data_IF_076153298914
#
_entry.id   IF_076153298914
#
_cell.length_a   1.000
_cell.length_b   1.000
_cell.length_c   1.000
_cell.angle_alpha   90.00
_cell.angle_beta   90.00
_cell.angle_gamma   90.00
#
_symmetry.space_group_name_H-M   'P 1'
#
loop_
_entity.id
_entity.type
_entity.pdbx_description
1 polymer ?
#
# COMPACT_ATOMS: atom_id res chain seq x y z
N UNK A 1 10.41 -26.78 -39.74
CA UNK A 1 10.06 -25.82 -39.44
C UNK A 1 9.43 -26.28 -37.79
N UNK A 2 10.40 -26.09 -37.18
CA UNK A 2 9.90 -26.04 -35.42
C UNK A 2 10.02 -25.01 -35.00
N UNK A 3 8.56 -24.59 -34.08
CA UNK A 3 8.05 -23.85 -33.47
C UNK A 3 8.76 -23.60 -32.47
N UNK A 4 9.12 -21.95 -32.43
CA UNK A 4 9.82 -21.71 -30.84
C UNK A 4 9.34 -22.15 -29.59
N UNK A 5 10.01 -22.86 -28.47
CA UNK A 5 9.41 -23.43 -27.23
C UNK A 5 8.97 -21.98 -26.57
N UNK A 6 8.04 -21.60 -26.36
CA UNK A 6 7.58 -20.76 -25.04
C UNK A 6 8.14 -20.82 -24.03
N UNK A 7 9.17 -19.97 -23.40
CA UNK A 7 10.09 -20.22 -22.08
C UNK A 7 9.19 -19.78 -21.27
N UNK A 8 8.92 -20.95 -20.11
CA UNK A 8 7.86 -20.76 -18.91
C UNK A 8 8.44 -19.63 -18.34
N UNK A 9 7.73 -18.47 -18.02
CA UNK A 9 8.38 -17.29 -16.82
C UNK A 9 7.60 -17.74 -16.09
N UNK A 10 8.71 -19.16 -15.13
CA UNK A 10 8.39 -18.97 -13.52
C UNK A 10 8.60 -18.06 -13.27
N UNK A 11 7.49 -17.00 -12.44
CA UNK A 11 8.00 -16.16 -11.13
C UNK A 11 8.81 -16.16 -10.42
N UNK A 12 9.94 -15.84 -10.75
CA UNK A 12 11.09 -15.71 -9.58
C UNK A 12 10.96 -15.96 -8.22
N UNK A 13 11.24 -17.24 -7.76
CA UNK A 13 10.80 -17.37 -6.50
C UNK A 13 11.34 -16.45 -5.06
N UNK A 14 10.34 -15.99 -4.53
CA UNK A 14 10.31 -15.04 -3.78
C UNK A 14 11.23 -15.28 -2.63
N UNK A 15 11.81 -15.13 -1.47
CA UNK A 15 12.74 -15.13 -0.49
C UNK A 15 11.49 -15.21 0.80
N UNK A 16 11.22 -13.65 0.77
CA UNK A 16 10.98 -13.28 1.77
C UNK A 16 9.34 -12.56 1.59
N UNK A 17 8.56 -13.34 0.45
CA UNK A 17 7.48 -12.61 0.05
C UNK A 17 6.66 -14.28 -0.45
N UNK A 18 5.30 -14.31 -0.38
CA UNK A 18 4.63 -14.97 -1.08
C UNK A 18 3.64 -14.14 -2.07
N UNK A 19 3.40 -14.70 -2.82
CA UNK A 19 3.14 -13.79 -4.63
C UNK A 19 2.13 -14.36 -4.58
N UNK A 20 0.74 -14.32 -5.17
CA UNK A 20 -0.44 -14.98 -5.71
C UNK A 20 -1.31 -14.05 -6.40
N UNK A 21 -1.57 -14.16 -7.49
CA UNK A 21 -2.28 -13.23 -8.29
C UNK A 21 -3.65 -14.02 -9.01
N UNK A 22 -5.01 -14.11 -8.53
CA UNK A 22 -6.42 -14.42 -8.88
C UNK A 22 -7.35 -13.44 -9.34
N UNK A 23 -8.59 -13.45 -10.21
CA UNK A 23 -9.36 -12.48 -9.99
C UNK A 23 -9.06 -11.28 -10.29
N UNK A 24 -8.30 -10.72 -10.87
CA UNK A 24 -7.65 -9.35 -10.87
C UNK A 24 -7.44 -8.62 -10.24
N UNK A 25 -6.64 -9.50 -8.73
CA UNK A 25 -6.16 -8.91 -7.49
C UNK A 25 -4.75 -9.63 -7.24
N UNK A 26 -3.43 -8.79 -7.35
CA UNK A 26 -2.51 -9.40 -6.98
C UNK A 26 -2.75 -9.03 -5.16
N UNK A 27 -2.42 -10.82 -4.24
CA UNK A 27 -1.53 -10.51 -2.99
C UNK A 27 -0.18 -11.00 -2.75
N UNK A 28 0.43 -10.00 -1.94
CA UNK A 28 2.00 -10.01 -1.71
C UNK A 28 1.60 -10.29 -0.29
N UNK A 29 2.19 -11.27 0.70
CA UNK A 29 1.88 -11.86 1.87
C UNK A 29 3.73 -11.54 1.96
N UNK A 30 3.83 -10.56 3.09
CA UNK A 30 5.20 -10.70 3.61
C UNK A 30 5.45 -11.85 4.63
N UNK A 31 6.67 -12.65 4.42
CA UNK A 31 6.81 -14.08 4.65
C UNK A 31 8.34 -14.01 5.02
N UNK A 32 8.52 -13.60 6.77
CA UNK A 32 9.80 -13.34 7.69
C UNK A 32 9.10 -13.48 8.78
N UNK A 33 8.35 -14.82 9.11
CA UNK A 33 7.58 -14.99 10.17
C UNK A 33 8.41 -15.00 11.38
N UNK A 34 9.67 -15.56 11.24
CA UNK A 34 10.93 -15.94 12.21
C UNK A 34 11.39 -13.77 12.99
N UNK A 35 11.30 -13.27 11.97
CA UNK A 35 11.46 -11.90 12.51
C UNK A 35 10.49 -11.13 12.95
N UNK A 36 9.30 -11.22 12.27
CA UNK A 36 8.05 -10.91 12.57
C UNK A 36 7.29 -9.75 11.59
N UNK A 37 8.44 -10.40 10.29
CA UNK A 37 7.92 -9.31 8.96
C UNK A 37 9.05 -8.17 8.93
N UNK A 38 9.94 -8.35 9.99
CA UNK A 38 10.70 -6.75 9.73
C UNK A 38 11.36 -6.68 8.70
N UNK A 39 11.55 -5.29 8.29
CA UNK A 39 11.82 -4.89 6.90
C UNK A 39 13.37 -4.73 6.53
N UNK A 40 14.04 -5.96 5.83
CA UNK A 40 15.29 -5.47 5.46
C UNK A 40 15.78 -5.02 4.12
N UNK A 41 16.64 -5.11 3.46
CA UNK A 41 16.87 -4.81 2.61
C UNK A 41 16.19 -5.20 1.22
N UNK A 42 16.56 -7.23 1.58
CA UNK A 42 15.76 -8.15 0.54
C UNK A 42 14.63 -8.13 0.43
N UNK A 43 13.81 -7.68 1.35
CA UNK A 43 12.27 -7.65 1.46
C UNK A 43 12.03 -6.49 0.37
N UNK A 44 12.46 -5.43 0.79
CA UNK A 44 12.30 -4.70 0.23
C UNK A 44 12.20 -4.25 -1.71
N UNK A 45 13.27 -4.77 -1.56
CA UNK A 45 13.45 -5.52 -3.33
C UNK A 45 12.45 -6.17 -3.99
N UNK A 46 12.30 -7.42 -3.02
CA UNK A 46 11.29 -8.27 -3.37
C UNK A 46 9.81 -7.29 -3.71
N UNK A 47 9.67 -6.65 -2.58
CA UNK A 47 8.34 -6.41 -2.52
C UNK A 47 8.37 -4.94 -3.78
N UNK A 48 9.66 -4.32 -4.33
CA UNK A 48 9.62 -3.45 -5.07
C UNK A 48 9.45 -4.28 -6.41
N UNK A 49 9.61 -5.08 -6.64
CA UNK A 49 9.83 -6.27 -7.77
C UNK A 49 8.77 -6.66 -8.16
N UNK A 50 7.86 -7.51 -7.22
CA UNK A 50 6.51 -7.84 -7.16
C UNK A 50 5.53 -6.34 -7.28
N UNK A 51 5.56 -5.62 -6.75
CA UNK A 51 4.80 -4.77 -7.28
C UNK A 51 4.73 -3.77 -8.56
N UNK A 52 6.02 -3.80 -9.40
CA UNK A 52 6.14 -3.37 -10.75
C UNK A 52 5.56 -4.41 -11.80
N UNK A 53 6.36 -5.94 -11.48
CA UNK A 53 5.39 -7.43 -12.05
C UNK A 53 3.79 -6.85 -12.15
N UNK A 54 3.24 -6.37 -10.90
CA UNK A 54 1.68 -6.48 -10.57
C UNK A 54 0.93 -4.85 -11.60
N UNK A 55 2.21 -4.40 -11.41
CA UNK A 55 1.62 -2.84 -11.95
C UNK A 55 1.41 -2.99 -13.54
N UNK A 56 2.31 -4.06 -14.50
CA UNK A 56 2.43 -4.22 -15.98
C UNK A 56 1.56 -4.85 -16.13
N UNK A 57 1.03 -5.94 -15.38
CA UNK A 57 -0.08 -6.78 -16.02
C UNK A 57 -1.26 -6.32 -15.83
N UNK A 58 -1.78 -6.59 -17.11
CA UNK A 58 -2.89 -5.39 -17.73
C UNK A 58 -4.26 -6.21 -17.28
N UNK A 59 -3.68 -7.31 -16.61
CA UNK A 59 -4.91 -8.12 -15.64
C UNK A 59 -5.32 -8.07 -14.59
N UNK A 60 -4.28 -7.09 -13.50
CA UNK A 60 -4.30 -6.41 -12.75
C UNK A 60 -4.81 -5.15 -12.17
N UNK A 61 -6.22 -4.93 -11.64
CA UNK A 61 -6.55 -4.09 -11.16
C UNK A 61 -6.38 -3.26 -10.03
N UNK A 62 -5.91 -4.20 -9.16
CA UNK A 62 -5.27 -3.57 -7.66
C UNK A 62 -4.74 -4.63 -6.89
N UNK A 63 -4.12 -4.34 -5.65
CA UNK A 63 -2.87 -5.03 -5.02
C UNK A 63 -3.10 -5.16 -3.23
N UNK A 64 -2.94 -6.30 -2.76
CA UNK A 64 -3.46 -6.32 -1.26
C UNK A 64 -2.17 -6.65 -0.51
N UNK A 65 -1.43 -5.73 -0.02
CA UNK A 65 -0.38 -5.98 0.93
C UNK A 65 -0.85 -6.60 2.11
N UNK A 66 -0.30 -7.82 2.62
CA UNK A 66 -0.63 -8.43 4.08
C UNK A 66 0.70 -9.11 4.67
N UNK A 67 0.57 -9.29 6.01
CA UNK A 67 1.84 -9.87 6.59
C UNK A 67 1.12 -11.51 7.77
N UNK A 68 1.50 -11.56 8.51
CA UNK A 68 0.65 -12.73 9.29
C UNK A 68 0.08 -12.31 10.26
N UNK A 69 -0.70 -12.96 10.98
CA UNK A 69 -1.87 -13.03 11.79
C UNK A 69 -1.07 -12.15 13.19
N UNK A 70 0.02 -12.34 13.51
CA UNK A 70 0.94 -12.09 14.32
C UNK A 70 1.56 -10.26 14.04
N UNK A 71 1.61 -9.94 13.06
CA UNK A 71 2.78 -8.98 12.47
C UNK A 71 2.04 -8.69 10.99
N UNK A 72 1.84 -7.78 10.65
CA UNK A 72 2.23 -7.09 9.03
C UNK A 72 3.47 -6.86 9.09
N UNK A 73 4.06 -5.88 9.99
CA UNK A 73 5.47 -5.81 10.05
C UNK A 73 6.04 -5.16 11.21
N UNK A 74 7.10 -5.82 12.12
CA UNK A 74 7.25 -4.90 13.30
C UNK A 74 8.19 -4.37 13.40
N UNK A 75 8.55 -3.60 11.90
CA UNK A 75 9.55 -2.37 11.82
C UNK A 75 10.92 -2.91 11.05
N UNK A 76 11.69 -1.84 10.93
CA UNK A 76 13.12 -2.33 10.29
C UNK A 76 13.56 -3.33 10.84
N UNK A 77 14.88 -3.80 10.25
CA UNK A 77 15.62 -4.93 10.99
C UNK A 77 17.12 -4.17 11.15
N UNK A 78 16.83 -4.40 12.80
CA UNK A 78 17.32 -3.38 13.25
C UNK A 78 19.17 -4.07 13.15
N UNK A 79 19.13 -5.40 13.01
CA UNK A 79 20.78 -5.80 12.73
C UNK A 79 21.25 -5.53 11.38
N UNK A 80 20.41 -5.29 10.12
CA UNK A 80 21.37 -4.65 9.19
C UNK A 80 21.28 -3.06 9.21
N UNK A 81 20.85 -2.34 10.26
CA UNK A 81 21.22 -1.14 10.70
C UNK A 81 21.93 -0.54 11.57
N UNK A 82 22.29 -1.48 12.52
CA UNK A 82 23.22 -1.63 14.05
C UNK A 82 24.28 -0.55 13.90
N UNK A 83 25.11 -0.98 12.87
CA UNK A 83 26.73 -0.69 12.70
C UNK A 83 26.96 0.16 11.83
N UNK A 84 25.84 0.81 10.62
CA UNK A 84 26.12 2.26 9.86
C UNK A 84 26.53 3.28 10.61
N UNK A 85 27.05 3.90 9.64
CA UNK A 85 27.18 5.03 10.29
C UNK A 85 26.48 6.05 8.98
N UNK A 86 26.35 7.50 9.24
CA UNK A 86 25.40 8.34 8.57
C UNK A 86 25.93 8.81 7.17
N UNK A 87 27.31 7.97 6.59
CA UNK A 87 27.72 8.25 5.39
C UNK A 87 27.58 7.05 4.49
N UNK A 88 26.94 5.61 5.49
CA UNK A 88 26.36 4.64 5.00
C UNK A 88 25.08 4.79 4.57
N UNK A 89 24.28 5.23 5.23
CA UNK A 89 22.79 5.40 5.54
C UNK A 89 22.57 6.58 4.17
N UNK A 90 23.62 7.62 4.16
CA UNK A 90 22.99 8.42 3.25
C UNK A 90 23.87 8.05 1.93
N UNK A 91 24.47 7.29 1.68
CA UNK A 91 25.12 6.93 0.10
C UNK A 91 24.14 5.86 -0.14
N UNK A 92 23.72 4.63 0.74
CA UNK A 92 22.59 4.24 0.09
C UNK A 92 21.20 3.98 0.15
N UNK A 93 20.73 5.85 0.29
CA UNK A 93 19.56 5.94 0.70
C UNK A 93 18.88 5.14 1.05
N UNK A 94 18.92 4.73 2.32
CA UNK A 94 18.52 3.33 2.62
C UNK A 94 16.97 3.21 2.67
N UNK A 95 16.12 2.37 2.52
CA UNK A 95 15.08 1.62 2.05
C UNK A 95 14.66 2.73 0.82
N UNK A 96 15.09 3.62 0.39
CA UNK A 96 13.98 4.85 -0.32
C UNK A 96 13.70 3.83 -1.66
N UNK A 97 14.20 3.10 -2.21
CA UNK A 97 14.21 2.42 -3.49
C UNK A 97 12.82 1.36 -3.26
N UNK A 98 12.74 1.04 -2.20
CA UNK A 98 11.51 0.02 -2.15
C UNK A 98 10.03 1.33 -1.61
N UNK A 99 10.27 1.78 -0.95
CA UNK A 99 9.48 2.82 -0.52
C UNK A 99 8.61 3.67 -1.66
N UNK A 100 9.82 3.90 -2.29
CA UNK A 100 9.53 4.58 -4.09
C UNK A 100 8.34 3.70 -4.59
N UNK A 101 9.18 2.57 -4.90
CA UNK A 101 7.80 1.40 -5.62
C UNK A 101 6.88 1.57 -5.14
N UNK A 102 6.39 1.47 -3.70
CA UNK A 102 5.24 1.90 -3.20
C UNK A 102 4.57 3.05 -3.38
N UNK A 103 5.07 4.05 -3.40
CA UNK A 103 4.60 5.51 -3.45
C UNK A 103 4.18 5.78 -5.09
N UNK A 104 4.87 4.99 -6.23
CA UNK A 104 4.70 5.35 -7.78
C UNK A 104 3.57 3.98 -7.87
N UNK A 105 3.16 3.25 -7.21
CA UNK A 105 2.59 2.52 -7.97
C UNK A 105 1.06 3.10 -8.07
N UNK A 106 0.80 3.01 -9.76
CA UNK A 106 -0.45 3.88 -9.99
C UNK A 106 -1.65 3.06 -9.60
N UNK A 107 -1.50 1.74 -10.08
CA UNK A 107 -2.72 0.90 -9.07
C UNK A 107 -3.03 0.69 -7.56
N UNK A 108 -3.96 0.70 -7.36
CA UNK A 108 -4.36 1.06 -5.98
C UNK A 108 -4.00 -0.43 -5.22
N UNK A 109 -3.28 0.00 -3.88
CA UNK A 109 -2.76 -0.76 -2.57
C UNK A 109 -3.22 -0.79 -1.69
N UNK A 110 -4.37 -1.84 -1.08
CA UNK A 110 -4.41 -2.36 -0.34
C UNK A 110 -4.39 -2.60 1.23
N UNK A 111 -3.84 -2.21 1.95
CA UNK A 111 -2.81 -2.76 3.40
C UNK A 111 -4.13 -3.50 4.17
N UNK A 112 -3.59 -4.83 4.06
CA UNK A 112 -4.71 -5.74 5.22
C UNK A 112 -3.69 -5.93 6.20
N UNK A 113 -3.99 -5.22 7.28
CA UNK A 113 -3.09 -5.09 8.60
C UNK A 113 -3.68 -6.23 9.43
N UNK A 114 -2.71 -6.95 10.37
CA UNK A 114 -3.46 -7.45 11.86
C UNK A 114 -2.07 -7.72 12.57
N UNK A 115 -2.37 -8.11 13.84
CA UNK A 115 -0.93 -7.95 14.65
C UNK A 115 -0.02 -7.19 14.35
N UNK A 116 1.22 -6.59 14.90
CA UNK A 116 1.69 -5.59 15.22
C UNK A 116 2.16 -4.68 13.67
N UNK A 117 1.75 -3.79 13.46
CA UNK A 117 2.64 -2.55 12.50
C UNK A 117 3.40 -1.33 13.47
N UNK A 118 4.64 -1.52 12.84
CA UNK A 118 4.93 -0.62 14.04
C UNK A 118 6.29 -0.12 13.30
N UNK A 119 7.08 1.31 13.47
CA UNK A 119 7.79 1.64 12.65
C UNK A 119 7.85 1.34 11.41
N UNK A 120 8.75 1.29 10.47
CA UNK A 120 8.80 1.06 8.71
C UNK A 120 7.59 0.30 8.31
N UNK A 121 7.23 -1.04 9.11
CA UNK A 121 6.03 -1.69 9.23
C UNK A 121 4.71 -0.78 9.17
N UNK A 122 4.64 0.40 10.05
CA UNK A 122 4.02 0.94 10.04
C UNK A 122 3.74 1.95 8.71
N UNK A 123 4.94 2.76 8.04
CA UNK A 123 5.23 3.55 7.52
C UNK A 123 4.67 2.88 6.05
N UNK A 124 5.15 1.50 5.92
CA UNK A 124 4.41 0.85 4.57
C UNK A 124 3.10 0.73 4.79
N UNK A 125 2.79 0.31 6.09
CA UNK A 125 1.21 0.24 5.68
C UNK A 125 0.49 1.86 5.23
N UNK A 126 1.14 2.71 6.05
CA UNK A 126 0.99 4.43 5.50
C UNK A 126 0.85 4.75 4.10
N UNK A 127 1.83 4.19 3.24
CA UNK A 127 1.98 4.61 2.40
C UNK A 127 1.02 3.58 1.21
N UNK A 128 0.66 2.61 1.55
CA UNK A 128 -0.57 2.14 0.74
C UNK A 128 -1.85 3.09 1.02
N UNK A 129 -2.66 2.54 -0.31
CA UNK A 129 -4.10 3.98 -0.28
C UNK A 129 -5.02 3.93 0.72
N UNK A 130 -5.48 2.64 1.45
CA UNK A 130 -5.85 2.94 2.82
C UNK A 130 -5.20 1.36 3.47
N UNK A 131 -5.60 1.50 5.10
CA UNK A 131 -5.67 0.43 5.47
C UNK A 131 -7.15 -0.35 6.18
N UNK A 132 -7.03 -1.61 5.87
CA UNK A 132 -8.01 -2.51 6.47
C UNK A 132 -7.38 -2.92 7.75
N UNK A 133 -8.07 -2.89 8.84
CA UNK A 133 -7.06 -3.37 10.00
C UNK A 133 -7.95 -4.60 10.64
N UNK A 134 -7.55 -5.85 10.90
CA UNK A 134 -8.11 -6.52 12.06
C UNK A 134 -8.01 -5.85 13.22
N UNK A 135 -8.76 -6.21 14.41
CA UNK A 135 -9.43 -6.17 15.65
C UNK A 135 -8.27 -6.00 16.61
N UNK A 136 -7.35 -7.12 15.82
CA UNK A 136 -6.09 -7.19 16.43
C UNK A 136 -5.17 -6.09 16.30
N UNK A 137 -5.13 -5.45 15.20
CA UNK A 137 -4.18 -4.94 14.55
C UNK A 137 -3.62 -3.51 15.93
N UNK A 138 -2.32 -3.26 16.51
CA UNK A 138 -1.48 -2.43 16.60
C UNK A 138 -0.24 -1.73 15.62
N UNK A 139 -0.66 -0.08 15.77
CA UNK A 139 0.21 1.02 15.28
C UNK A 139 1.11 1.38 15.85
N UNK A 140 2.12 1.59 15.37
CA UNK A 140 2.95 2.45 16.52
C UNK A 140 4.23 3.26 15.53
N UNK A 141 4.93 4.04 16.02
CA UNK A 141 6.66 4.94 15.64
C UNK A 141 7.20 4.57 16.81
N UNK A 142 7.59 3.44 17.66
CA UNK A 142 8.46 3.39 18.75
C UNK A 142 10.08 4.09 18.11
N UNK A 143 10.70 4.28 17.33
CA UNK A 143 11.90 4.78 16.67
C UNK A 143 12.59 5.34 17.80
N UNK A 144 11.99 6.10 19.02
CA UNK A 144 12.54 7.06 19.51
C UNK A 144 13.36 6.08 20.89
N UNK A 145 12.64 4.93 21.11
CA UNK A 145 13.26 3.85 21.94
C UNK A 145 14.58 3.44 21.32
N UNK A 146 14.90 3.56 20.15
CA UNK A 146 16.21 3.39 19.15
C UNK A 146 17.20 4.36 19.18
N UNK A 147 16.58 5.78 19.90
CA UNK A 147 16.97 7.10 19.79
C UNK A 147 17.36 7.80 18.22
N UNK A 148 16.58 7.35 17.42
CA UNK A 148 15.86 7.82 16.49
C UNK A 148 14.52 7.80 15.99
N UNK A 149 14.41 8.81 14.83
CA UNK A 149 13.30 8.63 14.48
C UNK A 149 12.75 8.50 12.89
N UNK A 150 11.54 7.72 12.77
CA UNK A 150 11.09 7.28 11.76
C UNK A 150 11.51 7.88 10.41
N UNK A 151 12.01 6.71 9.47
CA UNK A 151 12.86 7.16 8.61
C UNK A 151 12.18 7.26 6.82
N UNK A 152 11.15 6.64 6.69
CA UNK A 152 10.38 6.55 5.56
C UNK A 152 8.95 7.17 5.53
N UNK A 153 9.09 7.99 5.98
CA UNK A 153 7.82 9.07 6.21
C UNK A 153 6.66 8.94 7.44
N UNK A 154 7.51 7.91 8.60
CA UNK A 154 6.03 7.90 9.12
C UNK A 154 5.96 9.73 9.82
N UNK A 155 6.62 10.14 10.51
CA UNK A 155 6.81 11.66 10.81
C UNK A 155 5.60 12.71 10.03
N UNK A 156 5.60 12.32 8.74
CA UNK A 156 5.11 13.38 7.47
C UNK A 156 3.46 12.62 7.67
N UNK A 157 3.74 11.23 7.06
CA UNK A 157 2.04 10.56 6.75
C UNK A 157 1.14 10.71 8.30
N UNK A 158 1.59 10.18 9.43
CA UNK A 158 1.38 9.69 10.36
C UNK A 158 0.31 10.97 10.91
N UNK A 159 1.00 12.45 11.07
CA UNK A 159 0.81 13.82 11.16
C UNK A 159 -0.32 13.82 10.65
N UNK A 160 -0.21 13.78 9.40
CA UNK A 160 -1.56 13.59 8.34
C UNK A 160 -2.41 12.92 8.29
N UNK A 161 -2.31 12.17 8.82
CA UNK A 161 -3.94 11.05 9.08
C UNK A 161 -4.73 11.07 10.09
N UNK A 162 -3.54 11.61 11.34
CA UNK A 162 -4.30 11.42 12.83
C UNK A 162 -4.33 13.14 12.93
N UNK A 163 -3.35 13.95 12.96
CA UNK A 163 -3.16 14.75 13.16
C UNK A 163 -2.18 14.83 14.16
N UNK A 164 -1.66 16.39 14.24
CA UNK A 164 -0.29 16.59 15.34
C UNK A 164 -0.52 16.20 16.72
N UNK A 165 -1.58 16.55 17.31
CA UNK A 165 -1.44 15.88 18.68
C UNK A 165 -1.08 14.27 19.09
N UNK A 166 -1.90 13.78 18.33
CA UNK A 166 -1.67 12.21 18.51
C UNK A 166 -0.78 11.81 17.98
N UNK A 167 -0.15 12.42 16.63
CA UNK A 167 1.55 12.00 16.26
C UNK A 167 2.52 12.35 17.08
N UNK A 168 2.52 13.20 17.58
CA UNK A 168 3.23 14.00 18.84
C UNK A 168 3.20 12.97 19.67
N UNK A 169 2.26 12.11 20.03
CA UNK A 169 2.03 11.20 21.77
C UNK A 169 2.86 10.15 21.46
N UNK A 170 2.86 9.55 19.87
CA UNK A 170 2.86 8.13 19.56
C UNK A 170 4.21 7.91 19.00
N UNK A 171 4.87 9.30 18.70
CA UNK A 171 6.12 9.18 17.84
C UNK A 171 7.53 9.60 19.76
N UNK A 172 6.58 10.52 20.52
CA UNK A 172 7.71 10.91 21.19
C UNK A 172 7.84 10.09 22.56
N UNK A 173 6.67 9.26 22.65
CA UNK A 173 6.62 7.86 23.93
C UNK A 173 6.51 6.92 22.98
N UNK A 174 6.68 6.69 21.94
CA UNK A 174 7.06 4.86 21.68
C UNK A 174 5.55 4.30 21.46
N UNK A 175 4.48 5.06 22.16
CA UNK A 175 3.56 4.39 22.36
C UNK A 175 2.55 3.81 21.38
N UNK A 176 1.69 2.76 21.08
CA UNK A 176 0.85 1.90 20.41
C UNK A 176 -0.13 2.51 20.31
N UNK A 177 -0.70 2.46 19.32
CA UNK A 177 -2.37 2.74 19.29
C UNK A 177 -2.86 1.28 18.60
N UNK A 178 -4.03 1.03 19.14
CA UNK A 178 -4.90 0.03 18.55
C UNK A 178 -5.82 -0.01 17.80
N UNK A 179 -6.54 -0.88 16.64
CA UNK A 179 -7.64 -0.70 15.68
C UNK A 179 -8.60 0.35 16.30
N UNK A 180 -9.15 0.52 17.31
CA UNK A 180 -10.17 0.79 17.51
C UNK A 180 -10.29 2.42 17.34
N UNK A 181 -8.53 2.83 18.21
CA UNK A 181 -7.94 4.29 18.29
C UNK A 181 -7.75 4.86 16.98
N UNK A 182 -7.00 3.77 16.30
CA UNK A 182 -6.26 4.11 14.69
C UNK A 182 -8.14 4.23 13.72
N UNK A 183 -8.54 3.69 13.85
CA UNK A 183 -10.58 3.84 12.89
C UNK A 183 -10.58 5.00 13.71
N UNK A 184 -10.66 5.67 14.49
CA UNK A 184 -11.30 6.98 15.38
C UNK A 184 -10.24 8.08 14.77
N UNK A 185 -9.19 7.91 14.71
CA UNK A 185 -7.86 9.01 14.31
C UNK A 185 -7.88 8.75 12.93
N UNK A 186 -8.93 7.86 11.94
CA UNK A 186 -8.59 8.12 10.89
C UNK A 186 -7.42 7.50 9.90
N UNK A 187 -6.59 7.05 10.87
CA UNK A 187 -5.54 6.13 10.18
C UNK A 187 -6.04 5.11 9.11
N UNK A 188 -6.62 3.85 10.23
CA UNK A 188 -7.29 2.95 9.45
C UNK A 188 -8.84 3.19 9.05
N UNK A 189 -9.14 2.55 7.75
CA UNK A 189 -10.39 3.24 6.73
C UNK A 189 -11.37 2.17 7.48
N UNK A 190 -11.46 0.67 7.97
CA UNK A 190 -12.53 0.29 9.02
C UNK A 190 -11.47 -1.06 9.53
N UNK A 191 -12.18 -1.50 10.33
CA UNK A 191 -11.92 -2.77 11.40
C UNK A 191 -12.51 -4.17 10.77
N UNK A 192 -12.31 -5.07 10.72
CA UNK A 192 -12.27 -6.31 10.73
C UNK A 192 -12.18 -7.60 11.38
N UNK A 193 -12.82 -8.70 11.69
CA UNK A 193 -12.20 -9.87 12.37
C UNK A 193 -11.29 -10.13 12.08
N UNK A 194 -10.46 -10.22 12.59
CA UNK A 194 -9.01 -11.03 12.59
C UNK A 194 -8.79 -12.07 11.23
N UNK A 195 -9.94 -12.66 11.67
CA UNK A 195 -10.10 -14.02 10.89
C UNK A 195 -10.54 -13.76 9.16
N UNK A 196 -11.09 -13.04 8.83
CA UNK A 196 -11.96 -12.49 7.66
C UNK A 196 -10.88 -11.44 7.34
N UNK A 197 -9.64 -10.47 7.63
CA UNK A 197 -9.27 -9.69 7.03
C UNK A 197 -8.55 -9.98 5.69
N UNK A 198 -8.20 -11.00 5.53
CA UNK A 198 -7.77 -11.37 4.06
C UNK A 198 -8.38 -11.42 2.74
N UNK A 199 -9.96 -12.16 3.57
CA UNK A 199 -10.91 -12.13 2.54
C UNK A 199 -11.79 -11.02 2.10
N UNK A 200 -11.59 -9.86 3.14
CA UNK A 200 -11.98 -8.84 2.81
C UNK A 200 -11.98 -8.10 2.46
N UNK A 201 -10.00 -7.80 2.20
CA UNK A 201 -9.57 -7.00 1.83
C UNK A 201 -9.20 -7.41 -0.15
N UNK A 202 -9.43 -9.14 0.03
CA UNK A 202 -9.70 -9.12 -1.40
C UNK A 202 -10.55 -8.98 -2.26
N UNK A 203 -11.79 -9.37 -1.04
CA UNK A 203 -13.36 -8.76 -1.54
C UNK A 203 -13.48 -7.40 -2.29
N UNK A 204 -12.84 -6.73 -1.19
CA UNK A 204 -12.76 -4.82 -1.53
C UNK A 204 -11.92 -4.73 -2.22
N UNK A 205 -10.45 -5.20 -2.88
CA UNK A 205 -9.58 -5.29 -3.74
C UNK A 205 -10.26 -5.59 -5.23
N UNK A 206 -11.30 -7.42 -5.47
CA UNK A 206 -11.80 -7.18 -6.47
C UNK A 206 -12.96 -6.03 -7.02
N UNK A 207 -13.43 -5.17 -5.96
CA UNK A 207 -14.62 -4.42 -6.24
C UNK A 207 -14.01 -3.44 -6.98
N UNK A 208 -13.04 -2.88 -6.66
CA UNK A 208 -11.95 -1.78 -7.23
C UNK A 208 -11.59 -2.20 -8.49
N UNK A 209 -10.95 -3.12 -8.82
CA UNK A 209 -10.55 -3.88 -10.06
C UNK A 209 -12.06 -4.21 -10.96
N UNK A 210 -12.82 -4.28 -10.59
CA UNK A 210 -14.11 -4.46 -11.59
C UNK A 210 -14.45 -3.37 -12.25
N UNK A 211 -14.15 -1.91 -11.56
CA UNK A 211 -14.33 -0.39 -11.77
C UNK A 211 -13.12 -0.45 -13.11
N UNK A 212 -13.36 0.68 -14.04
CA UNK A 212 -12.59 1.35 -15.12
C UNK A 212 -10.82 1.71 -14.86
N UNK A 213 -10.43 1.38 -15.48
CA UNK A 213 -8.80 0.96 -14.12
C UNK A 213 -7.94 1.84 -15.23
N UNK A 214 -8.69 2.87 -15.61
CA UNK A 214 -7.86 4.34 -16.32
C UNK A 214 -8.86 5.65 -14.79
N UNK A 215 -10.07 5.78 -15.01
CA UNK A 215 -10.78 6.07 -13.52
C UNK A 215 -9.97 5.98 -12.55
N UNK A 216 -9.90 4.29 -11.85
CA UNK A 216 -9.44 4.00 -10.60
C UNK A 216 -8.18 5.03 -10.05
N UNK A 217 -6.87 4.83 -11.64
CA UNK A 217 -5.80 5.76 -11.52
C UNK A 217 -5.68 6.73 -11.23
N UNK A 218 -6.78 7.40 -12.05
CA UNK A 218 -6.59 8.56 -11.93
C UNK A 218 -7.38 9.12 -11.21
N UNK A 219 -8.28 8.18 -10.11
CA UNK A 219 -9.19 8.96 -8.57
C UNK A 219 -8.08 8.97 -7.46
N UNK A 220 -7.08 7.63 -7.17
CA UNK A 220 -5.90 8.01 -6.87
C UNK A 220 -4.65 8.79 -7.09
N UNK A 221 -4.11 9.24 -7.88
CA UNK A 221 -3.30 10.63 -7.98
C UNK A 221 -4.42 11.88 -7.98
N UNK A 222 -5.56 11.80 -8.10
CA UNK A 222 -5.95 12.88 -7.37
C UNK A 222 -6.18 12.81 -6.25
N UNK A 223 -6.54 12.02 -4.72
CA UNK A 223 -6.71 11.69 -3.72
C UNK A 223 -5.37 12.26 -3.11
N UNK A 224 -4.26 11.32 -3.78
CA UNK A 224 -2.95 12.06 -3.12
C UNK A 224 -2.53 13.35 -3.96
N UNK A 225 -2.98 13.91 -4.89
CA UNK A 225 -2.62 15.53 -4.92
C UNK A 225 -3.42 16.19 -3.54
N UNK A 226 -4.03 15.71 -2.98
CA UNK A 226 -4.98 16.77 -2.08
C UNK A 226 -3.77 16.85 -1.07
N UNK A 227 -2.73 15.54 -0.50
CA UNK A 227 -1.65 16.00 0.20
C UNK A 227 -0.71 16.93 -0.35
N UNK A 228 -0.25 17.68 -1.72
CA UNK A 228 0.92 18.32 -2.19
C UNK A 228 0.36 19.13 -2.63
N UNK A 229 -0.86 19.68 -2.29
CA UNK A 229 -1.44 21.07 -3.09
C UNK A 229 -2.38 21.80 -2.23
N UNK A 230 -2.47 22.78 -2.34
CA UNK A 230 -3.43 23.89 -1.71
C UNK A 230 -4.39 23.34 -2.43
N UNK A 231 -5.75 23.44 -2.21
CA UNK A 231 -7.45 23.14 -2.37
C UNK A 231 -7.29 23.86 -3.97
N UNK A 232 -7.15 25.11 -3.74
CA UNK A 232 -7.11 25.74 -5.27
C UNK A 232 -6.87 25.15 -6.28
N UNK A 233 -5.39 24.90 -5.83
CA UNK A 233 -4.67 24.11 -7.17
C UNK A 233 -5.14 22.68 -7.33
N UNK A 234 -5.54 21.77 -5.94
CA UNK A 234 -5.99 20.44 -6.62
C UNK A 234 -7.29 20.36 -7.07
N UNK A 235 -8.07 21.78 -6.64
CA UNK A 235 -9.41 21.37 -7.59
C UNK A 235 -9.59 21.99 -8.51
N UNK A 236 -8.46 22.62 -9.34
CA UNK A 236 -7.94 22.51 -10.55
C UNK A 236 -7.63 21.45 -11.55
N UNK A 237 -6.50 20.39 -10.83
CA UNK A 237 -5.96 19.52 -11.46
C UNK A 237 -7.29 18.34 -11.44
N UNK A 238 -8.27 18.27 -10.65
CA UNK A 238 -8.97 17.17 -10.30
C UNK A 238 -10.39 17.78 -11.18
N UNK A 239 -10.51 19.08 -11.82
CA UNK A 239 -11.33 19.12 -13.13
C UNK A 239 -11.02 18.89 -14.03
N UNK A 240 -9.50 18.65 -14.66
CA UNK A 240 -8.52 18.68 -15.80
C UNK A 240 -8.58 17.11 -16.26
N UNK A 241 -8.64 16.26 -14.38
CA UNK A 241 -8.35 15.00 -15.16
C UNK A 241 -10.08 14.43 -15.01
N UNK A 242 -10.91 15.14 -14.34
CA UNK A 242 -12.26 14.65 -14.56
C UNK A 242 -12.79 15.21 -16.14
N UNK A 243 -12.76 16.44 -16.59
CA UNK A 243 -12.57 16.33 -18.12
C UNK A 243 -12.32 15.47 -19.12
N UNK A 244 -10.61 15.01 -18.08
CA UNK A 244 -10.10 13.97 -19.68
C UNK A 244 -10.97 12.49 -19.63
N UNK A 245 -11.64 12.54 -18.19
CA UNK A 245 -12.10 10.78 -18.85
C UNK A 245 -13.23 11.06 -19.35
N UNK A 246 -13.73 12.06 -19.71
CA UNK A 246 -14.79 12.04 -20.73
C UNK A 246 -13.86 11.35 -22.69
N UNK A 247 -13.04 11.37 -22.60
CA UNK A 247 -11.93 11.19 -23.64
C UNK A 247 -12.33 9.54 -24.08
N UNK A 248 -12.37 8.92 -22.83
CA UNK A 248 -12.72 7.77 -22.71
C UNK A 248 -13.82 6.05 -23.11
N UNK A 249 -13.59 5.32 -24.00
CA UNK A 249 -14.71 4.79 -24.09
C UNK A 249 -15.62 4.09 -22.67
N UNK A 250 -14.88 3.56 -21.43
CA UNK A 250 -15.00 3.53 -20.23
C UNK A 250 -16.33 4.58 -19.62
N UNK A 251 -16.10 5.63 -20.19
CA UNK A 251 -17.32 6.76 -19.38
C UNK A 251 -17.85 6.78 -20.06
N UNK A 252 -18.25 6.35 -21.61
CA UNK A 252 -19.44 6.29 -22.15
C UNK A 252 -20.32 5.19 -21.76
N UNK A 253 -19.66 3.98 -21.58
CA UNK A 253 -20.12 2.45 -21.06
C UNK A 253 -20.28 2.99 -19.67
N UNK A 254 -20.24 3.49 -18.52
CA UNK A 254 -20.20 3.86 -17.38
C UNK A 254 -21.86 4.54 -17.65
N UNK A 255 -21.60 5.56 -17.91
CA UNK A 255 -22.98 6.17 -18.46
C UNK A 255 -24.24 5.95 -18.85
N UNK A 256 -23.98 5.18 -20.12
CA UNK A 256 -25.22 4.27 -20.40
C UNK A 256 -25.79 3.23 -19.98
N UNK A 257 -24.38 2.64 -19.06
CA UNK A 257 -24.89 1.32 -18.26
C UNK A 257 -25.67 1.56 -16.82
N UNK A 258 -25.67 2.73 -16.56
CA UNK A 258 -26.44 3.78 -15.26
C UNK A 258 -27.71 3.79 -16.11
N UNK A 259 -27.80 4.87 -16.95
CA UNK A 259 -29.20 5.14 -17.61
C UNK A 259 -29.70 3.93 -17.84
N UNK A 260 -29.73 2.72 -18.38
CA UNK A 260 -30.19 1.71 -18.62
C UNK A 260 -30.32 0.38 -17.76
N UNK A 261 -29.59 0.83 -16.43
CA UNK A 261 -29.84 0.38 -15.20
C UNK A 261 -29.32 -1.48 -15.40
N UNK A 262 -28.09 -1.11 -15.85
CA UNK A 262 -27.42 -2.49 -16.39
C UNK A 262 -26.07 -2.36 -15.56
N UNK A 263 -25.52 -3.55 -15.81
CA UNK A 263 -23.94 -3.49 -14.86
C UNK A 263 -22.53 -3.41 -15.99
N UNK A 264 -22.20 -2.16 -15.90
CA UNK A 264 -21.18 -1.73 -16.82
C UNK A 264 -20.23 -2.63 -16.85
N UNK A 265 -19.83 -2.77 -18.63
CA UNK A 265 -18.26 -3.78 -18.61
C UNK A 265 -16.96 -2.82 -19.37
N UNK A 266 -16.25 -2.40 -18.25
CA UNK A 266 -15.05 -1.85 -18.05
C UNK A 266 -14.06 -2.36 -18.79
N UNK A 267 -13.26 -1.52 -20.08
CA UNK A 267 -12.28 -2.54 -21.48
C UNK A 267 -11.25 -2.07 -21.00
N UNK A 268 -10.87 -0.57 -20.00
CA UNK A 268 -9.76 0.26 -19.75
C UNK A 268 -9.06 0.80 -21.23
N UNK A 269 -10.43 1.34 -22.16
CA UNK A 269 -10.13 2.01 -23.04
C UNK A 269 -10.74 3.72 -23.36
#
# INVERSE_FOLDING_TARGET
MVAPALKDNMPAAHETLIVETADAVTLIRLNRPEALNALNSRLIEELGAALAVAEADAAVGCIVVTGSERAFAAGADIKEMSDKSYADMFKADFFTAGARAVEQCRKPIIAAVAGYALGGGCELAMMCDFILAADTAKFGQPEINLGVAPGIGGTQRLTRQVGKSKAMDMILTGRMMDAAEAERAGLVSRIVPAADLVAEALATARKIAAQSPLAVMMNKELVNTAYETTLSEGVKVERRLFHSLFAFDDQKEGMAAFVDKRKAKFTGR
#
